data_IF_834547130641
#
_entry.id   IF_834547130641
#
_cell.length_a   1.000
_cell.length_b   1.000
_cell.length_c   1.000
_cell.angle_alpha   90.00
_cell.angle_beta   90.00
_cell.angle_gamma   90.00
#
_symmetry.space_group_name_H-M   'P 1'
#
loop_
_entity.id
_entity.type
_entity.pdbx_description
1 polymer ?
#
# COMPACT_ATOMS: atom_id res chain seq x y z
N UNK A 1 -9.07 0.00 12.98
CA UNK A 1 -8.11 -0.73 14.18
C UNK A 1 -9.37 -0.04 15.38
N UNK A 2 -9.17 1.43 15.57
CA UNK A 2 -10.14 1.50 16.69
C UNK A 2 -11.28 0.09 17.00
N UNK A 3 -12.08 -0.17 16.01
CA UNK A 3 -13.39 -0.96 16.26
C UNK A 3 -12.97 -2.06 16.41
N UNK A 4 -11.56 -2.89 16.13
CA UNK A 4 -10.58 -4.10 17.07
C UNK A 4 -10.66 -4.06 18.33
N UNK A 5 -9.79 -2.58 18.68
CA UNK A 5 -9.25 -2.26 19.91
C UNK A 5 -10.52 -2.05 20.97
N UNK A 6 -11.51 -1.54 20.69
CA UNK A 6 -12.58 -1.94 21.55
C UNK A 6 -13.87 -3.14 21.70
N UNK A 7 -13.44 -3.88 20.21
CA UNK A 7 -14.01 -5.40 20.69
C UNK A 7 -12.94 -6.21 21.88
N UNK A 8 -11.57 -6.55 21.57
CA UNK A 8 -10.94 -7.28 21.86
C UNK A 8 -10.61 -6.98 23.50
N UNK A 9 -10.48 -5.70 23.79
CA UNK A 9 -10.16 -5.12 25.18
C UNK A 9 -11.46 -4.60 25.87
N UNK A 10 -12.61 -4.59 24.95
CA UNK A 10 -13.40 -4.82 25.62
C UNK A 10 -13.93 -3.14 26.44
N UNK A 11 -13.97 -1.94 25.58
CA UNK A 11 -13.26 -0.52 25.74
C UNK A 11 -14.65 0.30 26.24
N UNK A 12 -15.32 0.71 27.19
CA UNK A 12 -16.21 1.60 27.11
C UNK A 12 -16.47 2.73 26.35
N UNK A 13 -17.79 3.61 25.88
CA UNK A 13 -17.67 4.62 24.94
C UNK A 13 -16.57 5.73 25.85
N UNK A 14 -16.48 5.94 26.63
CA UNK A 14 -15.64 7.17 27.42
C UNK A 14 -14.10 6.68 27.64
N UNK A 15 -13.58 5.61 27.45
CA UNK A 15 -12.21 4.68 27.02
C UNK A 15 -12.13 5.20 25.66
N UNK A 16 -13.07 4.53 24.55
CA UNK A 16 -12.85 4.55 23.53
C UNK A 16 -12.87 6.32 23.03
N UNK A 17 -13.25 7.36 23.50
CA UNK A 17 -13.70 8.82 23.50
C UNK A 17 -11.72 8.87 23.86
N UNK A 18 -11.17 9.12 24.72
CA UNK A 18 -9.97 9.33 25.12
C UNK A 18 -9.26 8.48 24.24
N UNK A 19 -9.14 7.66 23.90
CA UNK A 19 -8.19 6.63 23.12
C UNK A 19 -8.35 7.54 21.36
N UNK A 20 -9.10 7.65 21.06
CA UNK A 20 -9.54 8.18 19.81
C UNK A 20 -8.37 9.20 19.08
N UNK A 21 -8.19 10.13 19.78
CA UNK A 21 -7.12 11.09 19.73
C UNK A 21 -5.67 10.60 19.14
N UNK A 22 -5.18 9.32 20.34
CA UNK A 22 -3.80 8.99 20.14
C UNK A 22 -4.11 8.16 18.74
N UNK A 23 -5.17 7.53 18.74
CA UNK A 23 -5.24 6.58 17.32
C UNK A 23 -5.05 6.95 16.41
N UNK A 24 -5.75 8.45 16.03
CA UNK A 24 -5.90 9.13 14.92
C UNK A 24 -4.28 9.37 14.48
N UNK A 25 -3.78 10.02 15.31
CA UNK A 25 -2.35 11.05 15.48
C UNK A 25 -1.19 9.60 15.20
N UNK A 26 -1.43 8.93 15.37
CA UNK A 26 -0.87 7.37 14.84
C UNK A 26 -1.22 6.76 13.20
N UNK A 27 -2.42 6.96 12.75
CA UNK A 27 -2.33 6.59 11.85
C UNK A 27 -2.36 8.11 11.01
N UNK A 28 -2.20 8.94 11.17
CA UNK A 28 -1.39 10.21 10.39
C UNK A 28 0.08 9.98 10.76
N UNK A 29 0.60 9.56 11.44
CA UNK A 29 2.24 9.31 11.53
C UNK A 29 2.72 8.01 10.46
N UNK A 30 1.69 7.21 10.66
CA UNK A 30 1.82 5.79 9.90
C UNK A 30 1.34 6.10 8.26
N UNK A 31 0.42 7.19 8.23
CA UNK A 31 0.44 7.53 6.88
C UNK A 31 1.79 8.55 5.81
N UNK A 32 1.99 9.24 6.88
CA UNK A 32 3.56 10.10 6.63
C UNK A 32 4.75 9.19 5.91
N UNK A 33 4.83 8.34 7.45
CA UNK A 33 6.01 7.10 6.72
C UNK A 33 6.02 6.09 5.50
N UNK A 34 4.63 6.03 5.60
CA UNK A 34 4.10 5.16 4.36
C UNK A 34 4.58 5.97 3.14
N UNK A 35 4.28 7.17 2.88
CA UNK A 35 4.50 8.06 1.86
C UNK A 35 5.95 8.51 1.46
N UNK A 36 6.97 8.93 2.58
CA UNK A 36 8.11 9.06 2.48
C UNK A 36 8.98 7.73 2.50
N UNK A 37 8.80 6.73 2.37
CA UNK A 37 9.27 5.28 2.13
C UNK A 37 8.59 5.06 1.09
N UNK A 38 7.34 5.47 0.17
CA UNK A 38 7.14 4.95 -0.94
C UNK A 38 7.92 5.96 -1.57
N UNK A 39 8.03 7.11 -1.58
CA UNK A 39 8.89 7.95 -2.36
C UNK A 39 10.03 7.81 -1.93
N UNK A 40 11.25 7.07 -1.64
CA UNK A 40 12.54 6.79 -1.59
C UNK A 40 12.73 5.28 -1.94
N UNK A 41 11.70 4.56 -2.04
CA UNK A 41 11.53 3.10 -2.68
C UNK A 41 11.29 3.58 -4.14
N UNK A 42 9.99 4.30 -4.28
CA UNK A 42 10.58 4.68 -6.25
C UNK A 42 11.95 5.69 -7.15
N UNK A 43 12.91 6.28 -5.66
CA UNK A 43 13.74 7.00 -6.07
C UNK A 43 14.86 5.83 -6.21
N UNK A 44 15.31 4.84 -5.48
CA UNK A 44 16.07 3.46 -5.50
C UNK A 44 16.03 3.02 -6.91
N UNK A 45 14.12 2.49 -6.92
CA UNK A 45 14.03 1.66 -8.43
C UNK A 45 14.15 2.30 -9.07
N UNK A 46 13.93 4.06 -9.36
CA UNK A 46 14.28 4.56 -10.35
C UNK A 46 15.88 4.46 -11.30
N UNK A 47 17.06 5.12 -9.84
CA UNK A 47 18.08 4.95 -10.15
C UNK A 47 18.61 3.42 -9.76
N UNK A 48 18.10 2.72 -9.90
CA UNK A 48 18.73 0.96 -10.31
C UNK A 48 18.32 1.17 -11.74
N UNK A 49 17.27 1.21 -12.19
CA UNK A 49 16.97 0.98 -13.66
C UNK A 49 17.51 1.89 -14.73
N UNK A 50 17.81 3.13 -14.27
CA UNK A 50 18.84 3.73 -14.93
C UNK A 50 20.03 3.28 -14.93
N UNK A 51 20.97 2.50 -14.24
CA UNK A 51 22.34 2.10 -13.93
C UNK A 51 21.88 0.90 -14.82
N UNK A 52 21.13 0.27 -15.07
CA UNK A 52 21.01 -1.02 -15.65
C UNK A 52 20.48 -0.38 -17.29
N UNK A 53 20.08 0.19 -17.37
CA UNK A 53 19.97 0.92 -18.93
C UNK A 53 20.95 1.02 -19.92
N UNK A 54 21.74 1.54 -19.35
CA UNK A 54 23.45 1.85 -19.62
C UNK A 54 24.16 0.59 -20.07
N UNK A 55 23.88 -0.57 -19.25
CA UNK A 55 24.40 -2.26 -19.50
C UNK A 55 23.75 -3.16 -20.80
N UNK A 56 22.14 -2.62 -20.65
CA UNK A 56 20.96 -3.73 -21.63
C UNK A 56 21.17 -3.25 -22.54
N UNK A 57 21.17 -4.40 -23.98
CA UNK A 57 21.13 -4.21 -25.13
C UNK A 57 19.83 -3.19 -25.49
N UNK A 58 19.18 -2.63 -26.43
CA UNK A 58 17.59 -2.00 -26.84
C UNK A 58 16.69 -2.78 -26.72
N UNK A 59 17.02 -4.09 -26.78
CA UNK A 59 15.84 -4.86 -26.83
C UNK A 59 15.30 -4.99 -25.47
N UNK A 60 16.38 -5.47 -24.62
CA UNK A 60 16.94 -5.88 -23.21
C UNK A 60 15.81 -4.20 -22.58
N UNK A 61 16.12 -3.27 -22.87
CA UNK A 61 15.91 -2.20 -22.51
C UNK A 61 14.40 -1.68 -22.62
N UNK A 62 13.80 -2.10 -23.44
CA UNK A 62 12.36 -1.81 -23.99
C UNK A 62 11.39 -3.53 -23.20
N UNK A 63 12.32 -3.97 -22.92
CA UNK A 63 11.66 -5.68 -22.05
C UNK A 63 11.62 -4.67 -20.45
N UNK A 64 12.75 -4.44 -19.81
CA UNK A 64 12.36 -3.82 -18.82
C UNK A 64 11.24 -2.16 -18.41
N UNK A 65 11.37 -1.29 -19.54
CA UNK A 65 10.16 -0.62 -20.27
C UNK A 65 8.76 -1.22 -19.42
N UNK A 66 8.66 -2.18 -20.41
CA UNK A 66 7.45 -2.91 -19.96
C UNK A 66 7.08 -3.84 -19.19
N UNK A 67 8.23 -4.14 -18.13
CA UNK A 67 7.59 -4.85 -16.80
C UNK A 67 7.64 -3.98 -15.52
N UNK A 68 8.21 -2.57 -15.92
CA UNK A 68 8.35 -1.42 -14.58
C UNK A 68 6.52 -0.92 -15.15
N UNK A 69 5.95 -0.78 -16.57
CA UNK A 69 4.85 -0.03 -16.46
C UNK A 69 3.67 -1.23 -16.01
N UNK A 70 4.34 -2.66 -16.25
CA UNK A 70 3.26 -3.61 -15.16
C UNK A 70 2.96 -3.12 -14.37
N UNK A 71 4.58 -3.25 -13.22
CA UNK A 71 4.08 -3.31 -11.68
C UNK A 71 3.76 -1.61 -11.33
N UNK A 72 4.05 -0.69 -12.26
CA UNK A 72 3.01 0.87 -11.98
C UNK A 72 1.36 0.25 -11.76
N UNK A 73 1.16 -0.10 -13.01
CA UNK A 73 -0.48 -0.43 -12.84
C UNK A 73 -0.58 -1.06 -11.98
N UNK A 74 -0.10 -1.91 -11.17
CA UNK A 74 -0.69 -2.95 -10.11
C UNK A 74 -0.95 -2.17 -9.12
N UNK A 75 0.54 -1.58 -8.73
CA UNK A 75 0.32 -0.44 -7.68
C UNK A 75 -0.67 1.03 -7.51
N UNK A 76 -1.23 0.77 -8.71
CA UNK A 76 -2.09 2.11 -8.77
C UNK A 76 -3.93 1.44 -8.56
N UNK A 77 -3.88 0.34 -9.30
CA UNK A 77 -5.35 -0.66 -9.17
C UNK A 77 -5.54 -1.40 -7.82
N UNK A 78 -4.40 -1.67 -7.14
CA UNK A 78 -4.82 -2.29 -5.28
C UNK A 78 -5.01 -1.21 -4.53
N UNK A 79 -6.26 -0.71 -4.70
CA UNK A 79 -6.82 -0.78 -2.58
C UNK A 79 -7.25 -2.05 -2.45
N UNK A 80 -7.19 -2.26 -1.41
CA UNK A 80 -8.05 -3.52 -0.52
C UNK A 80 -8.95 -4.37 -1.44
N UNK A 81 -8.53 -5.56 -1.69
CA UNK A 81 -9.03 -6.43 -2.31
C UNK A 81 -10.19 -6.89 -1.53
N UNK A 82 -11.34 -6.15 -1.98
CA UNK A 82 -12.59 -6.32 -1.36
C UNK A 82 -13.31 -8.05 -2.15
N UNK A 83 -13.27 -9.17 -1.27
CA UNK A 83 -13.47 -9.97 -1.97
C UNK A 83 -14.85 -10.47 -2.40
N UNK A 84 -14.82 -10.11 -3.98
CA UNK A 84 -16.29 -10.13 -4.30
C UNK A 84 -17.35 -11.47 -3.77
N UNK A 85 -17.97 -10.91 -3.51
CA UNK A 85 -19.26 -12.34 -3.11
C UNK A 85 -19.41 -13.33 -3.91
N UNK A 86 -19.54 -14.15 -4.01
CA UNK A 86 -19.51 -15.60 -4.76
C UNK A 86 -21.02 -15.05 -4.81
N UNK A 87 -21.96 -14.67 -5.84
CA UNK A 87 -23.22 -15.34 -5.75
C UNK A 87 -23.47 -16.37 -5.83
N UNK A 88 -23.93 -17.06 -4.45
CA UNK A 88 -24.61 -18.29 -4.10
C UNK A 88 -25.59 -19.23 -5.04
N UNK A 89 -25.22 -20.10 -5.72
CA UNK A 89 -26.22 -20.51 -6.61
C UNK A 89 -27.67 -20.83 -6.06
N UNK A 90 -28.50 -20.65 -6.30
CA UNK A 90 -29.86 -20.75 -6.18
C UNK A 90 -30.41 -22.28 -6.87
N UNK A 91 -31.83 -23.07 -6.02
CA UNK A 91 -31.81 -24.50 -6.36
C UNK A 91 -32.03 -24.38 -7.59
#
# INVERSE_FOLDING_TARGET
>A
MRERLQRELNLTPEQVAKISPMLDKAAAELHQVRRDTGRRVHEIIGETHQQMAGILTDEQRRKLQQLEERHQRWHHGHGPHEPRPEASPSP
#
